data_IF_306867634640
#
_entry.id   IF_306867634640
#
_cell.length_a   1.000
_cell.length_b   1.000
_cell.length_c   1.000
_cell.angle_alpha   90.00
_cell.angle_beta   90.00
_cell.angle_gamma   90.00
#
_symmetry.space_group_name_H-M   'P 1'
#
loop_
_entity.id
_entity.type
_entity.pdbx_description
1 polymer ?
#
# COMPACT_ATOMS: atom_id res chain seq x y z
N UNK A 1 -64.98 -20.87 -27.30
CA UNK A 1 -64.30 -20.79 -27.50
C UNK A 1 -63.84 -19.35 -26.90
N UNK A 2 -64.57 -18.77 -25.89
CA UNK A 2 -63.86 -17.00 -25.44
C UNK A 2 -63.54 -17.05 -23.96
N UNK A 3 -62.95 -18.11 -23.51
CA UNK A 3 -62.83 -18.17 -21.84
C UNK A 3 -61.54 -18.14 -21.75
N UNK A 4 -60.39 -19.15 -22.83
CA UNK A 4 -59.18 -18.80 -23.13
C UNK A 4 -58.29 -16.98 -22.94
N UNK A 5 -58.87 -16.46 -23.72
CA UNK A 5 -58.61 -14.82 -23.56
C UNK A 5 -58.36 -13.94 -22.50
N UNK A 6 -59.11 -14.55 -21.64
CA UNK A 6 -59.33 -13.25 -20.77
C UNK A 6 -58.35 -13.64 -19.51
N UNK A 7 -57.40 -14.98 -19.61
CA UNK A 7 -56.84 -15.57 -18.78
C UNK A 7 -55.33 -14.60 -18.51
N UNK A 8 -55.08 -14.45 -20.08
CA UNK A 8 -53.99 -14.17 -20.94
C UNK A 8 -53.78 -12.77 -20.61
N UNK A 9 -54.74 -11.77 -21.37
CA UNK A 9 -54.87 -10.45 -20.96
C UNK A 9 -54.86 -10.05 -19.28
N UNK A 10 -55.41 -10.92 -18.67
CA UNK A 10 -55.12 -10.49 -17.09
C UNK A 10 -53.79 -10.90 -16.50
N UNK A 11 -52.88 -11.83 -16.75
CA UNK A 11 -51.91 -12.28 -16.90
C UNK A 11 -50.85 -11.17 -17.30
N UNK A 12 -50.57 -10.42 -18.52
CA UNK A 12 -49.91 -9.78 -18.87
C UNK A 12 -50.14 -8.30 -18.16
N UNK A 13 -51.60 -8.25 -18.34
CA UNK A 13 -51.43 -6.72 -17.44
C UNK A 13 -50.95 -6.99 -15.32
N UNK A 14 -51.01 -8.01 -14.93
CA UNK A 14 -50.41 -8.62 -13.68
C UNK A 14 -48.89 -8.19 -14.16
N UNK A 15 -48.25 -8.60 -14.84
CA UNK A 15 -46.93 -9.19 -15.18
C UNK A 15 -46.62 -7.12 -15.43
N UNK A 16 -46.84 -6.89 -16.12
CA UNK A 16 -46.77 -5.36 -16.47
C UNK A 16 -46.86 -4.19 -15.44
N UNK A 17 -48.04 -4.60 -14.51
CA UNK A 17 -47.82 -3.96 -13.52
C UNK A 17 -47.14 -4.17 -12.15
N UNK A 18 -46.48 -5.95 -12.23
CA UNK A 18 -45.40 -6.30 -10.90
C UNK A 18 -43.76 -5.49 -11.54
N UNK A 19 -43.88 -5.93 -13.51
CA UNK A 19 -42.73 -5.06 -13.68
C UNK A 19 -42.51 -3.56 -13.38
N UNK A 20 -43.45 -2.48 -13.88
CA UNK A 20 -43.43 -1.15 -13.35
C UNK A 20 -43.70 -1.03 -11.69
N UNK A 21 -43.90 -1.78 -11.05
CA UNK A 21 -43.85 -1.57 -9.45
C UNK A 21 -42.53 -2.43 -8.77
N UNK A 22 -41.92 -2.82 -9.58
CA UNK A 22 -40.53 -3.60 -9.14
C UNK A 22 -39.54 -2.77 -9.67
N UNK A 23 -39.64 -1.66 -10.95
CA UNK A 23 -38.97 -0.98 -11.38
C UNK A 23 -38.76 0.66 -10.35
N UNK A 24 -40.25 1.34 -10.11
CA UNK A 24 -40.18 1.88 -9.15
C UNK A 24 -39.83 1.39 -7.95
N UNK A 25 -39.82 0.47 -7.20
CA UNK A 25 -39.40 0.26 -6.17
C UNK A 25 -38.00 -0.02 -6.12
N UNK A 26 -37.56 -0.04 -7.11
CA UNK A 26 -35.55 -0.41 -7.64
C UNK A 26 -34.88 1.40 -7.49
N UNK A 27 -36.11 1.92 -8.05
CA UNK A 27 -35.58 3.51 -8.34
C UNK A 27 -35.44 4.14 -6.67
N UNK A 28 -36.37 4.36 -6.45
CA UNK A 28 -36.54 4.86 -4.61
C UNK A 28 -35.74 4.47 -3.82
N UNK A 29 -35.16 2.99 -4.17
CA UNK A 29 -34.16 2.64 -3.44
C UNK A 29 -32.92 3.03 -3.63
N UNK A 30 -32.49 3.07 -4.84
CA UNK A 30 -31.57 3.81 -5.50
C UNK A 30 -31.36 5.08 -4.71
N UNK A 31 -32.16 6.01 -5.24
CA UNK A 31 -31.75 7.42 -4.23
C UNK A 31 -32.00 7.26 -3.14
N UNK A 32 -32.65 6.19 -2.27
CA UNK A 32 -32.62 6.42 -0.54
C UNK A 32 -31.14 5.79 -0.34
N UNK A 33 -30.48 5.04 -0.83
CA UNK A 33 -28.62 4.62 -0.99
C UNK A 33 -27.96 6.12 -0.95
N UNK A 34 -28.19 6.30 -2.44
CA UNK A 34 -27.24 7.43 -2.90
C UNK A 34 -27.45 8.55 -1.25
N UNK A 35 -28.78 9.09 -1.19
CA UNK A 35 -28.77 10.06 -0.59
C UNK A 35 -27.95 9.32 1.10
N UNK A 36 -28.16 8.30 1.76
CA UNK A 36 -27.43 7.52 2.71
C UNK A 36 -25.73 7.91 2.52
N UNK A 37 -25.38 7.48 1.25
CA UNK A 37 -23.81 8.15 0.93
C UNK A 37 -23.72 9.00 1.52
N UNK A 38 -24.31 10.84 0.67
CA UNK A 38 -24.39 11.69 0.72
C UNK A 38 -23.85 12.32 2.44
N UNK A 39 -25.24 11.60 2.97
CA UNK A 39 -25.08 12.32 4.71
C UNK A 39 -23.98 11.70 5.38
N UNK A 40 -23.86 9.95 4.49
CA UNK A 40 -21.97 10.33 6.01
C UNK A 40 -21.70 10.69 5.47
N UNK A 41 -21.03 11.18 4.49
CA UNK A 41 -19.81 12.30 3.77
C UNK A 41 -20.17 13.55 4.69
N UNK A 42 -21.01 14.06 4.57
CA UNK A 42 -21.43 15.32 5.39
C UNK A 42 -21.50 15.43 6.66
N UNK A 43 -21.61 14.36 6.81
CA UNK A 43 -21.74 13.89 8.66
C UNK A 43 -20.25 13.63 9.08
N UNK A 44 -19.39 13.29 8.19
CA UNK A 44 -17.88 13.14 8.40
C UNK A 44 -17.54 14.61 8.60
N UNK A 45 -17.75 15.54 7.81
CA UNK A 45 -17.50 16.66 8.17
C UNK A 45 -18.09 17.49 9.75
N UNK A 46 -19.13 17.94 9.27
CA UNK A 46 -19.96 18.63 10.23
C UNK A 46 -19.98 17.84 11.61
N UNK A 47 -20.06 16.35 12.14
CA UNK A 47 -20.08 15.86 13.15
C UNK A 47 -21.51 16.28 13.62
N UNK A 48 -22.36 16.83 13.11
CA UNK A 48 -23.47 17.56 13.28
C UNK A 48 -24.36 16.71 13.75
N UNK A 49 -25.58 16.56 15.28
CA UNK A 49 -26.53 15.24 15.30
C UNK A 49 -27.95 15.49 14.35
N UNK A 50 -27.86 16.30 13.61
CA UNK A 50 -28.98 16.87 12.60
C UNK A 50 -28.39 15.80 11.53
N UNK A 51 -27.18 15.82 11.19
CA UNK A 51 -27.11 14.88 10.06
C UNK A 51 -26.91 13.24 10.17
N UNK A 52 -26.76 13.25 11.82
CA UNK A 52 -26.70 11.91 12.46
C UNK A 52 -28.13 11.08 12.38
N UNK A 53 -28.88 12.26 12.26
CA UNK A 53 -30.78 11.90 12.45
C UNK A 53 -31.45 11.76 11.07
N UNK A 54 -30.57 12.43 10.15
CA UNK A 54 -30.78 12.33 8.74
C UNK A 54 -30.43 10.90 8.44
N UNK A 55 -29.22 10.11 8.55
CA UNK A 55 -28.42 9.20 8.64
C UNK A 55 -29.67 7.89 9.10
N UNK A 56 -30.28 8.63 10.02
CA UNK A 56 -31.28 7.17 10.89
C UNK A 56 -32.07 7.34 10.63
N UNK A 57 -32.46 8.53 10.23
CA UNK A 57 -33.97 8.63 9.38
C UNK A 57 -34.29 7.66 7.94
N UNK A 58 -33.05 7.85 7.29
CA UNK A 58 -32.49 7.20 5.72
C UNK A 58 -32.99 5.60 5.90
N UNK A 59 -31.99 5.54 7.10
CA UNK A 59 -32.11 4.00 7.54
C UNK A 59 -33.13 3.11 7.48
N UNK A 60 -34.03 4.02 8.53
CA UNK A 60 -35.68 3.59 9.29
C UNK A 60 -36.20 3.66 7.72
N UNK A 61 -36.22 4.14 7.03
CA UNK A 61 -36.91 4.20 5.78
C UNK A 61 -36.64 3.37 4.85
N UNK A 62 -35.61 2.48 5.12
CA UNK A 62 -35.09 1.20 4.32
C UNK A 62 -33.61 1.35 3.29
N UNK A 63 -33.23 3.20 3.63
CA UNK A 63 -31.84 2.33 3.19
C UNK A 63 -30.97 1.83 2.85
N UNK A 64 -30.32 0.95 2.52
CA UNK A 64 -29.09 -0.06 2.71
C UNK A 64 -27.66 0.78 2.35
N UNK A 65 -26.74 0.46 3.51
CA UNK A 65 -25.39 1.03 2.95
C UNK A 65 -24.79 0.18 1.92
N UNK A 66 -24.17 0.89 1.06
CA UNK A 66 -22.97 -0.15 0.02
C UNK A 66 -21.75 0.23 0.62
N UNK A 67 -20.97 -0.01 -0.51
CA UNK A 67 -19.33 -0.12 -0.25
C UNK A 67 -18.85 1.17 -0.03
N UNK A 68 -19.64 2.03 -0.51
CA UNK A 68 -19.05 3.75 -0.76
C UNK A 68 -19.48 4.14 0.45
N UNK A 69 -21.33 3.81 1.24
CA UNK A 69 -21.08 4.03 2.57
C UNK A 69 -20.27 3.71 3.46
N UNK A 70 -19.67 2.17 3.41
CA UNK A 70 -18.78 1.63 4.23
C UNK A 70 -17.16 2.68 4.56
N UNK A 71 -16.95 2.49 3.28
CA UNK A 71 -15.50 3.47 2.67
C UNK A 71 -15.30 4.63 3.51
N UNK A 72 -16.75 5.57 3.50
CA UNK A 72 -17.25 7.32 4.15
C UNK A 72 -16.37 6.65 5.21
N UNK A 73 -17.36 5.83 6.25
CA UNK A 73 -17.54 5.81 7.27
C UNK A 73 -15.90 5.52 8.09
N UNK A 74 -14.96 4.56 7.02
CA UNK A 74 -13.72 4.29 7.19
C UNK A 74 -12.75 5.00 7.17
N UNK A 75 -13.19 6.11 6.18
CA UNK A 75 -11.89 7.12 5.82
C UNK A 75 -11.52 8.10 6.51
N UNK A 76 -13.19 8.43 6.88
CA UNK A 76 -13.32 9.66 7.83
C UNK A 76 -13.13 9.46 9.19
N UNK A 77 -12.98 8.19 9.49
CA UNK A 77 -12.24 7.74 11.03
C UNK A 77 -13.81 8.13 11.85
N UNK A 78 -15.12 7.02 11.37
CA UNK A 78 -16.05 7.31 11.54
C UNK A 78 -16.60 5.43 12.58
N UNK A 79 -16.03 4.96 13.39
CA UNK A 79 -15.63 3.31 13.70
C UNK A 79 -17.12 3.14 14.05
N UNK A 80 -18.00 3.88 14.72
CA UNK A 80 -19.21 3.74 15.48
C UNK A 80 -20.25 3.49 13.86
N UNK A 81 -20.06 4.17 12.67
CA UNK A 81 -21.16 3.93 11.92
C UNK A 81 -20.37 2.76 11.04
N UNK A 82 -19.39 2.53 10.87
CA UNK A 82 -18.52 1.59 10.10
C UNK A 82 -18.78 0.15 10.63
N UNK A 83 -18.90 -0.10 12.34
CA UNK A 83 -19.54 -1.09 13.10
C UNK A 83 -21.09 -1.49 12.49
N UNK A 84 -22.13 0.00 12.54
CA UNK A 84 -22.89 -0.03 12.42
C UNK A 84 -23.42 -0.73 10.90
N UNK A 85 -22.80 0.17 9.99
CA UNK A 85 -23.13 -0.49 7.97
C UNK A 85 -22.46 -2.01 8.21
N UNK A 86 -21.10 -2.74 8.83
CA UNK A 86 -21.22 -3.87 8.74
C UNK A 86 -22.11 -4.91 9.06
N UNK A 87 -22.56 -4.41 10.50
CA UNK A 87 -24.14 -5.32 10.71
C UNK A 87 -24.82 -5.60 9.93
N UNK A 88 -25.12 -4.56 8.69
CA UNK A 88 -25.76 -4.41 7.47
C UNK A 88 -25.33 -5.07 6.70
N UNK A 89 -25.11 -6.04 6.80
CA UNK A 89 -24.44 -7.16 6.06
C UNK A 89 -23.54 -6.77 4.57
N UNK A 90 -23.31 -5.45 4.16
CA UNK A 90 -22.30 -4.69 3.45
C UNK A 90 -21.20 -6.00 2.69
N UNK A 91 -21.12 -6.16 1.61
CA UNK A 91 -19.59 -6.92 0.86
C UNK A 91 -18.46 -6.04 1.18
N UNK A 92 -17.87 -6.24 2.14
CA UNK A 92 -16.62 -5.65 2.65
C UNK A 92 -15.81 -5.78 1.91
N UNK A 93 -15.70 -6.79 0.85
CA UNK A 93 -14.68 -7.33 -0.05
C UNK A 93 -14.78 -6.57 -1.78
N UNK A 94 -15.98 -5.52 -1.88
CA UNK A 94 -16.11 -5.13 -2.83
C UNK A 94 -15.24 -4.10 -3.24
N UNK A 95 -14.60 -3.96 -4.44
CA UNK A 95 -13.67 -2.80 -4.65
C UNK A 95 -14.69 -1.48 -4.54
N UNK A 96 -13.88 -0.78 -4.19
CA UNK A 96 -14.51 0.76 -4.13
C UNK A 96 -14.16 1.51 -5.59
N UNK A 97 -13.37 0.78 -5.90
CA UNK A 97 -12.28 1.39 -7.14
C UNK A 97 -12.03 0.54 -8.63
N UNK A 98 -12.32 1.11 -9.71
CA UNK A 98 -11.92 0.39 -11.04
C UNK A 98 -10.95 -0.67 -11.13
N UNK A 99 -9.45 0.15 -10.14
CA UNK A 99 -8.11 -0.36 -10.01
C UNK A 99 -7.99 -1.72 -8.57
N UNK A 100 -9.12 -2.48 -8.00
CA UNK A 100 -9.31 -3.00 -7.58
C UNK A 100 -8.97 -2.90 -5.61
N UNK A 101 -8.98 -1.99 -5.71
CA UNK A 101 -8.80 -1.05 -4.19
C UNK A 101 -10.12 -1.62 -3.55
N UNK A 102 -9.94 -1.87 -2.28
CA UNK A 102 -10.84 -2.32 -0.91
C UNK A 102 -10.54 -1.23 0.01
N UNK A 103 -11.94 -1.29 1.16
CA UNK A 103 -12.03 -0.43 2.42
C UNK A 103 -10.97 -0.71 3.18
N UNK A 104 -10.36 -1.82 3.31
CA UNK A 104 -8.96 -2.48 4.31
C UNK A 104 -8.12 -1.51 3.49
N UNK A 105 -8.09 -1.70 2.34
CA UNK A 105 -6.37 -1.26 1.44
C UNK A 105 -6.91 0.55 1.72
N UNK A 106 -7.88 1.57 1.35
CA UNK A 106 -8.12 2.50 2.02
C UNK A 106 -7.62 2.76 3.31
N UNK A 107 -8.42 2.24 4.27
CA UNK A 107 -8.01 2.36 5.53
C UNK A 107 -6.69 1.80 6.08
N UNK A 108 -5.79 1.37 5.21
CA UNK A 108 -4.14 1.01 5.30
C UNK A 108 -3.64 1.86 5.01
N UNK A 109 -3.82 2.93 3.99
CA UNK A 109 -3.64 4.30 3.54
C UNK A 109 -4.01 5.47 3.86
N UNK A 110 -5.11 5.41 4.66
CA UNK A 110 -5.44 6.36 5.79
C UNK A 110 -4.92 6.35 7.11
N UNK A 111 -4.06 5.64 7.62
CA UNK A 111 -3.73 5.78 9.03
C UNK A 111 -2.91 6.78 9.24
N UNK A 112 -2.38 7.50 10.65
CA UNK A 112 -1.38 8.48 10.45
C UNK A 112 0.28 7.58 10.69
N UNK A 113 1.15 7.84 9.69
CA UNK A 113 2.18 7.51 9.42
C UNK A 113 3.18 7.26 10.59
N UNK A 114 2.92 8.26 11.76
CA UNK A 114 3.63 8.13 13.25
C UNK A 114 3.28 7.21 13.80
N UNK A 115 1.54 7.00 13.99
CA UNK A 115 1.56 6.67 15.41
C UNK A 115 -0.52 6.23 14.86
N UNK A 116 -0.44 5.01 15.16
CA UNK A 116 -2.01 4.21 14.67
C UNK A 116 -2.71 4.74 16.16
N UNK A 117 -3.66 5.32 15.77
CA UNK A 117 -5.15 5.99 16.45
C UNK A 117 -5.49 4.66 17.18
N UNK A 118 -6.29 5.21 18.38
CA UNK A 118 -7.22 3.81 18.29
C UNK A 118 -8.43 4.28 17.45
N UNK A 119 -8.93 4.96 16.43
CA UNK A 119 -9.99 4.88 15.80
C UNK A 119 -9.30 4.00 14.37
N UNK A 120 -8.05 4.35 14.15
CA UNK A 120 -7.41 3.43 13.03
C UNK A 120 -7.73 1.86 13.44
N UNK A 121 -6.70 1.66 14.36
CA UNK A 121 -7.26 0.37 15.18
C UNK A 121 -8.69 -0.32 15.21
N UNK A 122 -9.12 0.15 15.86
CA UNK A 122 -10.42 -0.34 15.96
C UNK A 122 -11.20 -0.33 14.39
N UNK A 123 -11.14 0.78 13.15
CA UNK A 123 -11.40 0.54 12.15
C UNK A 123 -11.03 -0.78 11.04
N UNK A 124 -9.84 -1.23 11.46
CA UNK A 124 -9.36 -2.03 10.67
C UNK A 124 -9.58 -3.24 11.58
N UNK A 125 -9.67 -3.61 12.54
CA UNK A 125 -10.06 -4.10 13.47
C UNK A 125 -11.70 -5.43 13.01
N UNK A 126 -12.34 -4.02 12.82
CA UNK A 126 -13.69 -4.32 12.50
C UNK A 126 -13.76 -5.17 11.16
N UNK A 127 -13.57 -4.23 10.28
CA UNK A 127 -13.19 -4.71 9.01
C UNK A 127 -11.91 -5.90 8.89
N UNK A 128 -11.39 -6.53 9.62
CA UNK A 128 -10.59 -7.93 9.31
C UNK A 128 -11.82 -9.01 10.18
N UNK A 129 -12.39 -8.55 10.87
CA UNK A 129 -13.48 -9.47 11.95
C UNK A 129 -14.67 -9.44 10.71
N UNK A 130 -15.11 -8.62 9.96
CA UNK A 130 -15.99 -8.58 9.03
C UNK A 130 -15.67 -9.22 8.03
N UNK A 131 -14.30 -9.93 7.51
CA UNK A 131 -14.14 -10.85 6.98
C UNK A 131 -13.35 -9.86 5.50
N UNK A 132 -12.69 -8.81 6.10
CA UNK A 132 -11.88 -8.35 4.68
C UNK A 132 -10.69 -9.28 4.25
N UNK A 133 -10.96 -9.01 2.80
CA UNK A 133 -9.71 -9.53 2.62
C UNK A 133 -8.05 -9.26 2.57
N UNK A 134 -6.92 -9.93 3.21
CA UNK A 134 -5.76 -9.33 3.53
C UNK A 134 -5.21 -9.89 2.37
N UNK A 135 -5.34 -10.61 1.62
CA UNK A 135 -4.76 -11.51 0.20
C UNK A 135 -5.12 -10.27 -1.26
N UNK A 136 -5.91 -9.33 -1.05
CA UNK A 136 -6.19 -8.93 -2.13
C UNK A 136 -5.12 -8.08 -2.96
N UNK A 137 -4.71 -7.96 -4.25
CA UNK A 137 -3.65 -7.78 -4.60
C UNK A 137 -4.34 -6.53 -5.96
N UNK A 138 -4.54 -5.13 -5.53
CA UNK A 138 -4.90 -3.68 -5.89
C UNK A 138 -4.39 -2.76 -6.55
N UNK A 139 -4.71 -1.68 -6.99
CA UNK A 139 -3.74 -0.19 -7.50
C UNK A 139 -3.19 -1.24 -8.93
N UNK A 140 -3.73 -1.44 -9.88
CA UNK A 140 -3.18 -2.62 -11.16
C UNK A 140 -2.20 -3.22 -10.66
N UNK A 141 -1.74 -3.94 -9.64
CA UNK A 141 -1.54 -5.16 -9.17
C UNK A 141 0.29 -4.76 -8.70
N UNK A 142 -0.26 -3.66 -7.87
CA UNK A 142 1.07 -3.01 -7.33
C UNK A 142 0.96 -3.05 -5.36
N UNK A 143 0.26 -3.18 -4.80
CA UNK A 143 -0.21 -3.16 -3.92
C UNK A 143 -1.12 -4.57 -3.39
N UNK A 144 -0.56 -4.90 -2.21
CA UNK A 144 -1.12 -5.31 -1.22
C UNK A 144 -1.43 -5.22 0.00
N UNK A 145 -2.49 -5.46 1.14
CA UNK A 145 -2.40 -5.23 2.75
C UNK A 145 -1.60 -4.70 3.15
N UNK A 146 -0.33 -5.96 2.99
CA UNK A 146 0.65 -6.29 3.65
C UNK A 146 1.76 -5.46 3.60
N UNK A 147 2.07 -5.32 1.92
CA UNK A 147 2.79 -4.09 1.75
C UNK A 147 2.07 -2.59 2.07
N UNK A 148 1.12 -2.27 1.77
CA UNK A 148 0.53 -0.82 2.62
C UNK A 148 0.52 -0.89 3.65
N UNK A 149 1.15 -1.78 4.84
CA UNK A 149 0.91 -1.88 6.28
C UNK A 149 2.61 -1.96 6.13
N UNK A 150 3.43 -2.50 5.62
CA UNK A 150 4.88 -1.73 5.61
C UNK A 150 5.10 -0.84 5.49
N UNK A 151 4.61 -0.11 4.75
CA UNK A 151 4.90 1.52 4.34
C UNK A 151 4.28 2.69 5.15
N UNK A 152 3.74 1.79 5.92
CA UNK A 152 3.12 2.68 7.32
C UNK A 152 3.87 3.56 8.42
N UNK A 153 5.54 4.16 7.79
CA UNK A 153 6.51 4.03 8.65
C UNK A 153 6.45 3.70 10.45
N UNK A 154 6.44 4.36 11.21
CA UNK A 154 5.95 4.48 12.52
C UNK A 154 4.95 3.43 13.16
N UNK A 155 3.92 3.51 12.09
CA UNK A 155 2.73 2.48 12.41
C UNK A 155 2.63 0.72 11.86
N UNK A 156 3.52 0.84 11.12
CA UNK A 156 4.15 -0.66 10.29
C UNK A 156 4.36 -1.42 11.35
N UNK A 157 4.93 -0.97 12.09
CA UNK A 157 5.01 -2.57 13.01
C UNK A 157 4.29 -3.18 13.34
N UNK A 158 3.01 -2.39 14.04
CA UNK A 158 1.44 -2.67 14.61
C UNK A 158 0.75 -3.36 13.71
N UNK A 159 0.74 -2.52 12.30
CA UNK A 159 -0.35 -3.11 11.25
C UNK A 159 -0.07 -4.17 10.57
N UNK A 160 1.76 -4.58 10.25
CA UNK A 160 1.85 -5.72 9.72
C UNK A 160 1.81 -7.02 10.51
N UNK A 161 2.05 -6.70 11.98
CA UNK A 161 1.86 -7.80 12.63
C UNK A 161 0.26 -7.97 13.19
N UNK A 162 -0.96 -6.96 12.78
CA UNK A 162 -1.89 -7.25 13.04
C UNK A 162 -2.80 -8.19 11.39
N UNK A 163 -2.21 -7.80 10.36
CA UNK A 163 -2.54 -8.63 9.18
C UNK A 163 -1.98 -9.81 9.41
N UNK A 164 -0.72 -10.25 9.69
CA UNK A 164 -0.50 -11.23 9.99
C UNK A 164 -0.96 -12.18 10.81
N UNK A 165 -1.58 -11.62 11.61
CA UNK A 165 -2.40 -12.37 12.64
C UNK A 165 -3.57 -12.80 12.03
N UNK A 166 -4.21 -11.79 11.36
CA UNK A 166 -5.86 -11.71 10.40
C UNK A 166 -5.43 -12.83 9.21
N UNK A 167 -4.42 -13.76 9.27
CA UNK A 167 -4.26 -14.59 7.75
C UNK A 167 -3.91 -13.94 6.48
N UNK A 168 -2.75 -13.01 6.86
CA UNK A 168 -2.03 -11.90 5.80
C UNK A 168 -0.95 -13.59 5.07
N UNK A 169 -0.87 -13.42 3.94
CA UNK A 169 0.30 -14.57 3.03
C UNK A 169 1.43 -13.47 2.88
N UNK A 170 2.38 -13.51 3.99
CA UNK A 170 3.83 -13.02 4.12
C UNK A 170 4.56 -13.42 2.73
N UNK A 171 4.32 -14.01 1.92
CA UNK A 171 5.21 -14.81 0.98
C UNK A 171 4.22 -14.33 -0.38
N UNK A 172 2.90 -13.49 -0.15
CA UNK A 172 2.48 -12.97 -1.51
C UNK A 172 3.63 -11.75 -1.86
N UNK A 173 3.58 -12.17 -3.51
CA UNK A 173 4.15 -10.70 -4.30
C UNK A 173 3.39 -10.84 -5.25
N UNK A 174 3.53 -9.25 -5.89
CA UNK A 174 2.95 -8.48 -6.79
C UNK A 174 2.76 -9.45 -7.58
N UNK A 175 2.65 -8.76 -8.99
CA UNK A 175 2.84 -9.73 -10.53
C UNK A 175 4.43 -8.90 -10.93
N UNK A 176 4.54 -8.05 -10.35
CA UNK A 176 5.99 -7.35 -10.51
C UNK A 176 6.93 -8.14 -9.72
N UNK A 177 6.73 -9.11 -9.00
CA UNK A 177 7.59 -9.64 -7.85
C UNK A 177 7.86 -8.77 -6.50
N UNK A 178 6.91 -7.55 -6.39
CA UNK A 178 7.17 -6.59 -5.51
C UNK A 178 6.72 -7.69 -4.03
N UNK A 179 7.69 -7.36 -2.99
CA UNK A 179 7.35 -8.16 -1.42
C UNK A 179 6.83 -6.93 -0.60
N UNK A 180 6.38 -7.26 0.58
CA UNK A 180 6.34 -6.64 1.52
C UNK A 180 7.53 -5.93 2.19
N UNK A 181 8.14 -6.42 2.20
CA UNK A 181 10.10 -6.01 2.67
C UNK A 181 10.66 -5.70 1.91
N UNK A 182 10.06 -5.12 0.65
CA UNK A 182 10.85 -4.26 -0.08
C UNK A 182 10.14 -2.75 -0.23
N UNK A 183 10.91 -2.02 -0.78
CA UNK A 183 10.16 -0.60 -0.64
C UNK A 183 10.81 -0.25 0.84
N UNK A 184 9.88 0.69 1.54
CA UNK A 184 10.01 1.07 2.96
C UNK A 184 9.70 -0.04 3.64
N UNK A 185 9.14 -0.84 3.43
CA UNK A 185 9.54 -2.38 4.45
C UNK A 185 10.98 -3.15 4.59
N UNK A 186 11.83 -2.60 3.90
CA UNK A 186 13.33 -2.96 4.27
C UNK A 186 14.27 -1.54 5.40
N UNK A 187 13.52 -0.78 5.14
CA UNK A 187 13.98 0.51 6.53
C UNK A 187 13.50 0.42 7.58
N UNK A 188 12.54 -0.76 8.40
CA UNK A 188 11.98 -0.93 9.39
C UNK A 188 12.76 -2.48 10.08
N UNK A 189 13.87 -2.31 11.17
CA UNK A 189 14.03 -3.25 11.50
C UNK A 189 13.07 -4.52 12.35
N UNK A 190 12.14 -3.94 12.51
CA UNK A 190 11.14 -4.40 13.79
C UNK A 190 10.10 -5.35 12.41
N UNK A 191 9.90 -4.23 11.31
CA UNK A 191 9.19 -5.17 10.39
C UNK A 191 9.86 -6.29 9.33
N UNK A 192 11.05 -6.19 9.31
CA UNK A 192 11.84 -7.09 8.58
C UNK A 192 11.91 -8.60 9.17
N UNK A 193 12.03 -7.95 10.56
CA UNK A 193 11.98 -9.08 11.34
C UNK A 193 10.49 -10.07 11.37
N UNK A 194 9.07 -8.83 11.40
CA UNK A 194 7.94 -9.66 11.47
C UNK A 194 7.85 -10.54 10.17
N UNK A 195 8.57 -9.75 9.26
CA UNK A 195 8.07 -10.78 7.90
C UNK A 195 9.10 -11.77 7.71
N UNK A 196 10.08 -11.80 7.94
CA UNK A 196 11.15 -13.05 8.22
C UNK A 196 10.75 -14.10 8.89
N UNK A 197 9.75 -14.11 10.05
CA UNK A 197 9.51 -14.89 10.76
C UNK A 197 8.12 -15.25 10.12
N UNK A 198 7.65 -15.04 9.87
CA UNK A 198 6.35 -15.18 9.18
C UNK A 198 6.30 -15.63 7.67
N UNK A 199 7.97 -15.83 7.23
CA UNK A 199 7.81 -16.47 5.39
C UNK A 199 8.42 -15.47 4.64
N UNK A 200 8.29 -14.38 4.55
CA UNK A 200 9.01 -13.53 3.72
C UNK A 200 10.19 -13.94 2.68
N UNK A 201 10.71 -13.86 1.89
CA UNK A 201 11.76 -14.29 1.61
C UNK A 201 13.08 -12.72 1.19
N UNK A 202 14.05 -12.92 2.31
CA UNK A 202 14.28 -11.17 2.49
C UNK A 202 14.94 -11.36 1.15
N UNK A 203 15.29 -11.97 0.46
CA UNK A 203 16.92 -12.22 -1.10
C UNK A 203 15.84 -12.41 -2.25
N UNK A 204 14.52 -11.89 -2.13
CA UNK A 204 13.20 -12.00 -3.16
C UNK A 204 13.75 -11.47 -4.28
N UNK A 205 13.60 -11.55 -5.60
CA UNK A 205 14.55 -10.45 -6.71
C UNK A 205 12.95 -10.17 -7.48
N UNK A 206 12.64 -8.64 -7.51
CA UNK A 206 11.73 -8.33 -8.74
C UNK A 206 11.75 -8.53 -10.04
N UNK A 207 10.67 -8.18 -11.19
CA UNK A 207 10.83 -8.27 -12.02
C UNK A 207 11.52 -6.66 -12.54
N UNK A 208 11.84 -6.26 -12.12
CA UNK A 208 12.93 -5.23 -12.30
C UNK A 208 14.09 -5.16 -11.75
N UNK A 209 14.55 -6.20 -11.03
CA UNK A 209 16.25 -6.74 -10.49
C UNK A 209 16.37 -6.14 -9.35
N UNK A 210 15.31 -5.44 -8.44
CA UNK A 210 15.34 -5.00 -7.30
C UNK A 210 15.39 -6.33 -6.08
N UNK A 211 16.08 -6.00 -5.32
CA UNK A 211 16.12 -6.93 -4.05
C UNK A 211 15.59 -6.00 -2.97
N UNK A 212 15.10 -6.79 -1.95
CA UNK A 212 14.97 -5.63 -0.48
C UNK A 212 16.32 -4.44 0.27
N UNK A 213 17.47 -5.32 -0.22
CA UNK A 213 18.81 -4.47 -0.04
C UNK A 213 19.08 -3.45 -0.63
N UNK A 214 18.11 -3.41 -2.06
CA UNK A 214 18.12 -1.75 -2.42
C UNK A 214 17.85 -0.98 -1.98
N UNK A 215 16.45 -1.17 -1.07
CA UNK A 215 15.79 -0.68 -0.76
C UNK A 215 15.80 -0.18 1.09
N UNK A 216 16.83 -0.39 1.62
CA UNK A 216 17.54 -0.49 3.17
C UNK A 216 17.64 0.77 3.50
N UNK A 217 18.40 1.17 2.77
CA UNK A 217 18.35 2.92 3.26
C UNK A 217 17.08 3.79 2.93
N UNK A 218 16.70 3.88 2.20
CA UNK A 218 15.56 4.57 1.68
C UNK A 218 15.13 5.11 2.93
N UNK A 219 14.64 6.25 2.58
CA UNK A 219 13.96 7.27 4.04
C UNK A 219 13.36 8.11 3.85
N UNK A 220 12.70 8.76 3.62
CA UNK A 220 11.39 10.67 4.10
C UNK A 220 12.28 11.31 4.25
N UNK A 221 12.63 12.23 3.57
CA UNK A 221 13.08 13.78 3.98
C UNK A 221 13.40 14.29 5.09
N UNK A 222 12.22 13.38 5.95
CA UNK A 222 11.77 14.23 7.62
C UNK A 222 13.04 13.87 8.45
N UNK A 223 13.38 12.26 7.84
CA UNK A 223 14.72 11.73 8.48
C UNK A 223 16.14 12.43 8.09
N UNK A 224 16.19 13.16 7.22
CA UNK A 224 17.70 13.88 7.18
C UNK A 224 18.23 14.37 8.03
N UNK A 225 19.56 13.89 8.20
CA UNK A 225 20.30 14.33 9.12
C UNK A 225 20.19 13.76 10.32
N UNK A 226 19.22 12.74 10.54
CA UNK A 226 19.05 11.72 11.90
C UNK A 226 19.92 10.24 11.94
N UNK A 227 20.42 10.45 13.30
CA UNK A 227 21.11 8.69 13.39
C UNK A 227 20.35 7.50 12.56
N UNK A 228 21.48 6.69 12.13
CA UNK A 228 20.80 5.42 12.00
C UNK A 228 21.34 4.46 12.18
N UNK A 229 21.33 4.34 13.90
CA UNK A 229 21.57 2.93 14.30
C UNK A 229 21.51 1.35 14.12
N UNK A 230 20.66 1.35 13.16
CA UNK A 230 19.86 0.26 12.96
C UNK A 230 20.54 -0.62 11.57
N UNK A 231 21.10 0.41 11.15
CA UNK A 231 21.53 0.29 9.10
C UNK A 231 22.24 -1.14 9.22
N UNK A 232 23.06 -1.27 10.23
CA UNK A 232 23.98 -2.48 10.17
C UNK A 232 22.90 -3.99 10.07
N UNK A 233 22.50 -4.07 11.13
CA UNK A 233 21.49 -5.19 11.23
C UNK A 233 20.45 -5.19 10.68
N UNK A 234 19.90 -3.89 9.41
CA UNK A 234 18.87 -4.37 8.66
C UNK A 234 19.76 -4.78 7.11
N UNK A 235 21.41 -4.52 7.18
CA UNK A 235 21.72 -5.04 5.72
C UNK A 235 22.14 -6.36 6.23
N UNK A 236 22.59 -7.02 7.43
CA UNK A 236 22.80 -7.90 7.43
C UNK A 236 21.56 -9.14 7.82
N UNK A 237 20.74 -8.65 7.86
CA UNK A 237 19.18 -9.86 7.30
C UNK A 237 18.79 -9.78 6.14
N UNK A 238 19.11 -8.72 5.19
CA UNK A 238 19.06 -8.90 3.79
C UNK A 238 19.67 -8.86 3.21
N UNK A 239 20.96 -8.77 3.17
CA UNK A 239 22.28 -9.48 2.73
C UNK A 239 22.48 -11.03 2.40
N UNK A 240 22.15 -11.57 1.60
CA UNK A 240 22.02 -13.31 1.27
C UNK A 240 23.99 -13.74 1.27
N UNK A 241 24.07 -14.43 2.31
CA UNK A 241 24.87 -15.33 2.61
C UNK A 241 25.84 -15.62 1.55
N UNK A 242 26.93 -15.62 1.16
CA UNK A 242 27.77 -16.33 0.17
C UNK A 242 28.00 -15.08 -1.32
N UNK A 243 27.11 -14.08 -1.50
CA UNK A 243 26.52 -13.12 -2.44
C UNK A 243 27.51 -11.95 -2.30
N UNK A 244 27.59 -11.32 -3.45
CA UNK A 244 28.17 -10.19 -3.53
C UNK A 244 27.59 -8.94 -2.99
N UNK A 245 27.42 -8.65 -2.08
CA UNK A 245 26.75 -7.44 -1.65
C UNK A 245 26.35 -6.05 -2.70
N UNK A 246 27.09 -5.94 -3.91
CA UNK A 246 26.67 -5.03 -5.28
C UNK A 246 26.47 -5.97 -6.07
N UNK A 247 25.71 -7.53 -6.12
CA UNK A 247 24.92 -8.48 -6.62
C UNK A 247 23.96 -7.14 -7.50
N UNK A 248 23.85 -7.05 -8.90
CA UNK A 248 22.77 -6.93 -9.80
C UNK A 248 22.03 -7.87 -10.45
N UNK A 249 20.82 -8.40 -9.73
CA UNK A 249 19.98 -9.05 -10.36
C UNK A 249 19.98 -8.80 -11.74
N UNK A 250 19.95 -10.09 -12.84
CA UNK A 250 19.11 -9.84 -14.10
C UNK A 250 17.68 -8.82 -14.48
N UNK A 251 17.52 -8.23 -15.19
CA UNK A 251 16.88 -7.33 -15.49
C UNK A 251 16.27 -7.51 -16.74
N UNK A 252 14.61 -7.67 -16.17
CA UNK A 252 13.65 -7.71 -17.46
C UNK A 252 13.09 -6.23 -18.32
N UNK A 253 13.51 -5.30 -17.94
CA UNK A 253 12.60 -4.41 -18.28
C UNK A 253 13.83 -2.86 -18.49
N UNK A 254 13.55 -1.89 -18.89
CA UNK A 254 14.26 -0.49 -20.00
C UNK A 254 15.11 0.04 -19.07
N UNK A 255 14.57 0.39 -17.48
CA UNK A 255 15.06 1.11 -16.07
C UNK A 255 16.15 0.27 -15.51
N UNK A 256 17.01 0.23 -15.45
CA UNK A 256 18.16 -0.92 -14.59
C UNK A 256 18.05 -0.11 -12.72
N UNK A 257 18.40 -1.06 -12.54
CA UNK A 257 18.45 -1.24 -10.90
C UNK A 257 20.12 -0.82 -11.37
N UNK A 258 20.55 0.24 -10.05
CA UNK A 258 22.19 0.05 -9.63
C UNK A 258 22.29 -0.84 -8.85
N UNK A 259 23.97 -0.92 -7.95
CA UNK A 259 24.01 -1.16 -6.56
C UNK A 259 23.50 -1.22 -5.65
N UNK A 260 23.09 -1.86 -4.86
CA UNK A 260 22.44 -1.11 -3.11
C UNK A 260 23.22 0.16 -2.63
N UNK A 261 24.49 0.17 -2.77
CA UNK A 261 25.18 0.96 -2.32
C UNK A 261 24.88 2.70 -3.34
N UNK A 262 24.59 2.34 -4.99
CA UNK A 262 24.13 3.78 -5.34
C UNK A 262 23.14 3.57 -5.48
N UNK A 263 22.09 2.94 -5.12
CA UNK A 263 20.17 2.98 -5.22
C UNK A 263 20.23 3.99 -3.29
N UNK A 264 21.14 3.74 -2.52
CA UNK A 264 21.37 4.01 -0.68
C UNK A 264 21.06 5.28 -1.06
N UNK A 265 22.26 6.03 -2.18
CA UNK A 265 22.34 7.36 -2.10
C UNK A 265 21.14 8.24 -2.43
N UNK A 266 20.58 8.24 -2.91
CA UNK A 266 18.58 8.69 -2.98
C UNK A 266 18.58 8.79 -1.74
N UNK A 267 18.42 8.32 -0.71
CA UNK A 267 18.24 8.85 0.78
C UNK A 267 19.05 9.28 1.73
N UNK A 268 20.45 10.39 1.26
CA UNK A 268 20.95 11.32 1.91
C UNK A 268 21.04 10.70 3.47
N UNK A 269 21.80 9.32 3.65
CA UNK A 269 21.38 8.49 4.93
C UNK A 269 23.38 8.15 4.54
N UNK A 270 23.85 8.87 5.70
CA UNK A 270 25.40 8.71 5.70
C UNK A 270 25.69 7.51 6.47
N UNK A 271 25.44 6.81 7.45
CA UNK A 271 25.49 5.85 8.62
C UNK A 271 24.30 4.67 7.49
N UNK A 272 23.56 4.66 6.64
CA UNK A 272 23.22 3.47 6.13
C UNK A 272 24.63 3.43 4.99
N UNK A 273 25.26 4.25 4.24
CA UNK A 273 25.88 4.44 3.53
C UNK A 273 27.01 3.92 4.01
N UNK A 274 27.87 4.53 4.98
CA UNK A 274 28.77 3.94 5.91
C UNK A 274 28.35 2.21 5.91
N UNK A 275 27.86 1.65 6.56
CA UNK A 275 26.78 0.34 6.94
C UNK A 275 27.21 -0.75 5.71
N UNK A 276 26.23 0.46 4.78
CA UNK A 276 27.15 -0.69 3.41
C UNK A 276 28.68 -0.82 2.95
N UNK A 277 29.11 0.45 3.21
CA UNK A 277 30.72 0.41 2.72
C UNK A 277 31.05 -0.93 3.74
N UNK A 278 30.80 -0.78 5.00
CA UNK A 278 31.39 -1.69 5.77
C UNK A 278 31.58 -3.21 6.30
N UNK A 279 29.71 -3.09 5.60
CA UNK A 279 29.66 -5.18 4.87
C UNK A 279 29.79 -5.54 3.61
N UNK A 280 30.99 -4.13 3.16
CA UNK A 280 31.84 -4.88 1.79
C UNK A 280 31.29 -4.31 0.24
N UNK A 281 30.47 -3.23 0.40
CA UNK A 281 30.28 -2.94 -0.89
C UNK A 281 31.18 -2.26 -1.24
N UNK A 282 31.46 -2.21 -2.93
CA UNK A 282 32.37 -1.94 -3.38
C UNK A 282 32.20 -0.87 -4.28
N UNK A 283 32.62 0.32 -3.87
CA UNK A 283 32.42 1.61 -4.38
C UNK A 283 33.11 2.00 -5.58
N UNK A 284 33.71 1.37 -5.72
CA UNK A 284 34.61 1.03 -7.70
C UNK A 284 33.86 0.26 -8.33
N UNK A 285 32.46 -0.51 -7.90
CA UNK A 285 31.86 -1.07 -8.67
C UNK A 285 30.93 -0.56 -9.88
N UNK A 286 30.85 -1.54 -11.01
CA UNK A 286 29.88 -0.86 -11.75
C UNK A 286 28.47 -0.10 -11.02
N UNK A 287 28.11 0.98 -11.75
CA UNK A 287 27.44 1.94 -10.94
C UNK A 287 25.73 0.97 -11.39
N UNK A 288 25.62 0.66 -12.63
CA UNK A 288 24.66 -0.14 -13.45
C UNK A 288 25.56 -1.60 -14.27
N UNK A 289 24.37 -1.83 -14.62
CA UNK A 289 24.94 -3.62 -15.29
C UNK A 289 25.80 -3.44 -16.42
N UNK A 290 27.15 -4.02 -17.08
CA UNK A 290 27.79 -3.54 -18.07
C UNK A 290 26.97 -3.71 -19.23
N UNK A 291 26.21 -4.34 -19.98
CA UNK A 291 25.23 -4.15 -20.78
C UNK A 291 24.06 -3.07 -20.63
N UNK A 292 23.95 -1.84 -19.69
CA UNK A 292 23.06 -1.54 -19.53
C UNK A 292 22.91 0.07 -20.90
N UNK A 293 22.16 0.26 -21.72
CA UNK A 293 22.17 1.46 -22.85
C UNK A 293 21.57 2.34 -21.95
N UNK A 294 22.00 3.23 -21.43
CA UNK A 294 21.51 4.40 -20.45
C UNK A 294 21.26 5.20 -21.78
N UNK A 295 19.65 6.30 -22.00
CA UNK A 295 19.30 7.44 -22.49
C UNK A 295 20.24 8.58 -22.30
N UNK A 296 21.10 8.33 -21.12
CA UNK A 296 21.95 9.35 -20.87
C UNK A 296 23.31 8.72 -20.71
N UNK A 297 24.42 8.46 -22.10
CA UNK A 297 25.82 7.76 -22.35
C UNK A 297 26.86 8.29 -21.17
N UNK A 298 25.73 9.76 -20.96
CA UNK A 298 27.89 9.91 -19.11
C UNK A 298 27.59 9.05 -17.97
N UNK A 299 26.42 8.10 -18.19
CA UNK A 299 26.63 7.10 -16.52
C UNK A 299 27.35 5.83 -16.85
N UNK A 300 27.08 5.35 -18.18
CA UNK A 300 27.51 4.25 -18.65
C UNK A 300 29.01 4.07 -18.59
N UNK A 301 29.09 2.23 -18.31
CA UNK A 301 30.18 2.02 -17.40
C UNK A 301 31.18 2.90 -16.24
N UNK A 302 30.93 3.57 -15.77
CA UNK A 302 30.77 4.61 -14.55
C UNK A 302 30.47 3.75 -13.01
N UNK A 303 32.10 3.44 -12.52
CA UNK A 303 31.39 3.24 -11.16
C UNK A 303 30.51 3.94 -10.02
N UNK A 304 30.07 3.44 -9.48
CA UNK A 304 29.49 4.13 -7.64
C UNK A 304 30.25 5.43 -7.38
N UNK A 305 31.20 5.39 -7.49
CA UNK A 305 32.61 6.93 -6.76
C UNK A 305 32.24 7.60 -8.14
N UNK A 306 32.48 7.12 -9.04
CA UNK A 306 32.22 8.13 -10.28
C UNK A 306 31.43 8.81 -10.60
N UNK A 307 30.51 7.90 -10.65
CA UNK A 307 29.16 8.75 -10.46
C UNK A 307 28.88 9.52 -9.52
N UNK A 308 28.95 9.17 -8.09
CA UNK A 308 28.63 10.27 -7.13
C UNK A 308 29.49 11.60 -7.14
N UNK A 309 30.44 11.60 -7.10
CA UNK A 309 31.85 12.09 -7.58
C UNK A 309 31.37 13.27 -8.57
N UNK A 310 31.05 12.79 -9.93
CA UNK A 310 30.82 13.24 -11.07
C UNK A 310 28.98 13.97 -10.68
N UNK A 311 28.28 13.85 -10.07
CA UNK A 311 27.16 14.56 -9.72
C UNK A 311 27.42 15.71 -8.57
N UNK A 312 27.72 15.33 -7.49
CA UNK A 312 28.21 16.19 -6.78
C UNK A 312 29.29 17.30 -7.12
N UNK A 313 30.01 17.34 -8.00
CA UNK A 313 30.62 18.54 -8.67
C UNK A 313 29.31 19.61 -9.80
N UNK A 314 28.45 18.39 -9.89
CA UNK A 314 27.53 19.56 -11.02
C UNK A 314 26.50 19.54 -10.26
N UNK A 315 26.41 19.54 -9.17
CA UNK A 315 24.67 19.54 -8.25
C UNK A 315 25.66 19.32 -6.93
N UNK A 316 26.48 20.89 -6.15
CA UNK A 316 27.13 20.12 -4.73
C UNK A 316 25.91 20.34 -3.60
N UNK A 317 24.77 20.83 -3.70
CA UNK A 317 23.60 20.09 -2.84
C UNK A 317 23.33 18.90 -3.00
N UNK A 318 23.45 18.08 -4.03
CA UNK A 318 22.21 16.68 -4.09
C UNK A 318 23.00 16.00 -2.99
N UNK A 319 24.25 15.99 -2.43
CA UNK A 319 24.77 14.91 -1.42
C UNK A 319 24.96 15.68 -0.29
N UNK A 320 25.41 15.48 1.06
CA UNK A 320 25.35 15.82 1.83
C UNK A 320 26.97 15.58 1.76
N UNK A 321 28.06 16.74 2.77
CA UNK A 321 29.24 16.38 2.81
C UNK A 321 29.99 15.38 3.20
N UNK A 322 29.04 14.62 4.24
CA UNK A 322 29.61 13.71 5.13
C UNK A 322 29.50 12.47 3.78
N UNK A 323 28.40 11.98 2.96
CA UNK A 323 28.10 10.74 1.91
C UNK A 323 29.53 11.50 1.03
N UNK A 324 29.46 12.67 0.88
CA UNK A 324 30.74 13.06 -0.67
C UNK A 324 32.17 12.25 0.24
N UNK A 325 32.79 12.89 1.50
CA UNK A 325 33.73 12.45 1.94
C UNK A 325 34.00 11.28 2.01
N UNK A 326 32.80 9.87 1.61
CA UNK A 326 32.99 8.46 2.17
C UNK A 326 33.42 8.01 0.67
N UNK A 327 33.47 8.49 -0.63
CA UNK A 327 33.96 8.63 -1.64
C UNK A 327 34.92 9.58 -2.23
N UNK A 328 35.44 9.75 -1.75
CA UNK A 328 37.07 10.67 -1.96
C UNK A 328 38.24 9.94 -1.02
N UNK A 329 38.63 9.34 -0.61
CA UNK A 329 38.88 7.81 -0.05
C UNK A 329 39.05 6.88 -0.58
#
# INVERSE_FOLDING_TARGET
MPILNRCATACALALSLLGSSVAAHSGEQEELTQKLDESVMTYAYSKSSSDMDTINELIKNGAHPTIQTLWYAAYYKQPALLDRFLDMSVNVNQAISDNGETVLLSALGNTDKSELSDDDLHILQSLLKAGANTNVIAQGGTNTPLIAAAQSQGAAPALVKLLLQSGADAKQVTPQGFSPIMGEGATNLEVIKLLVAAGTDPYGVSKVGSTPLHFVCTRDASQDGQPDPQAAQRIALLHKPGTSIDAQPPQQQAWPVGTPLLESLTSNNPDCVKALLAAGADKDALAFPAEYVAADPSVKGKTVRQNILGSAEKYPDLYSPEIVALFQK
#
